data_IF_451057222089
#
_entry.id   IF_451057222089
#
_cell.length_a   1.000
_cell.length_b   1.000
_cell.length_c   1.000
_cell.angle_alpha   90.00
_cell.angle_beta   90.00
_cell.angle_gamma   90.00
#
_symmetry.space_group_name_H-M   'P 1'
#
loop_
_entity.id
_entity.type
_entity.pdbx_description
1 polymer ?
#
# COMPACT_ATOMS: atom_id res chain seq x y z
N UNK A 1 33.79 20.88 -18.47
CA UNK A 1 33.33 19.79 -17.88
C UNK A 1 32.41 19.70 -18.67
N UNK A 2 32.13 18.58 -19.50
CA UNK A 2 31.19 18.47 -20.80
C UNK A 2 29.75 17.16 -20.26
N UNK A 3 28.55 18.23 -20.48
CA UNK A 3 27.64 17.36 -19.96
C UNK A 3 27.50 15.80 -20.53
N UNK A 4 28.21 15.71 -21.10
CA UNK A 4 28.34 14.39 -21.74
C UNK A 4 28.93 13.50 -21.04
N UNK A 5 29.52 14.17 -20.00
CA UNK A 5 30.57 12.94 -18.74
C UNK A 5 29.34 12.90 -18.13
N UNK A 6 28.28 13.23 -17.38
CA UNK A 6 27.24 13.68 -16.68
C UNK A 6 26.25 12.58 -16.76
N UNK A 7 25.70 11.94 -18.13
CA UNK A 7 25.24 10.98 -18.66
C UNK A 7 25.75 9.88 -18.88
N UNK A 8 26.85 9.67 -19.17
CA UNK A 8 27.63 8.68 -19.38
C UNK A 8 27.78 7.71 -17.98
N UNK A 9 27.87 8.45 -16.81
CA UNK A 9 28.13 7.98 -15.28
C UNK A 9 26.69 7.83 -14.92
N UNK A 10 25.45 8.20 -15.82
CA UNK A 10 23.90 8.28 -15.02
C UNK A 10 23.60 6.70 -15.71
N UNK A 11 24.45 6.32 -16.70
CA UNK A 11 23.59 5.05 -17.70
C UNK A 11 23.83 4.02 -17.01
N UNK A 12 25.40 3.71 -16.11
CA UNK A 12 25.55 2.35 -15.12
C UNK A 12 24.81 2.40 -14.00
N UNK A 13 24.43 3.53 -13.72
CA UNK A 13 23.22 3.77 -12.19
C UNK A 13 22.00 3.05 -12.49
N UNK A 14 21.45 3.08 -13.87
CA UNK A 14 20.02 2.79 -14.66
C UNK A 14 20.70 1.48 -14.97
N UNK A 15 21.62 0.79 -15.06
CA UNK A 15 22.18 -0.35 -15.60
C UNK A 15 21.71 -1.27 -14.39
N UNK A 16 20.69 -1.63 -13.76
CA UNK A 16 20.06 -2.35 -12.34
C UNK A 16 20.66 -3.74 -12.96
N UNK A 17 21.25 -4.60 -12.18
CA UNK A 17 21.62 -5.79 -12.37
C UNK A 17 20.54 -6.97 -13.51
N UNK A 18 20.29 -7.60 -13.48
CA UNK A 18 19.47 -8.70 -13.76
C UNK A 18 18.90 -9.20 -12.74
N UNK A 19 18.28 -8.90 -12.30
CA UNK A 19 17.22 -9.14 -11.13
C UNK A 19 16.15 -10.14 -11.61
N UNK A 20 16.59 -11.73 -11.60
CA UNK A 20 15.75 -12.30 -12.12
C UNK A 20 14.30 -12.43 -11.35
N UNK A 21 12.91 -12.30 -11.55
CA UNK A 21 11.54 -12.02 -10.78
C UNK A 21 11.67 -13.12 -10.03
N UNK A 22 11.43 -12.43 -8.81
CA UNK A 22 11.16 -13.03 -7.15
C UNK A 22 10.41 -14.71 -7.19
N UNK A 23 12.09 -15.66 -8.07
CA UNK A 23 11.09 -16.98 -8.26
C UNK A 23 11.01 -17.70 -7.06
N UNK A 24 9.96 -17.83 -6.45
CA UNK A 24 9.66 -19.01 -5.12
C UNK A 24 10.67 -20.01 -4.77
N UNK A 25 11.35 -20.34 -3.92
CA UNK A 25 12.11 -21.75 -3.30
C UNK A 25 11.07 -22.95 -3.92
N UNK A 26 11.19 -23.73 -5.48
CA UNK A 26 10.18 -24.57 -5.43
C UNK A 26 9.46 -25.28 -4.35
N UNK A 27 8.85 -25.82 -4.11
CA UNK A 27 8.12 -26.21 -2.84
C UNK A 27 6.90 -25.22 -2.36
N UNK A 28 7.71 -24.21 -2.12
CA UNK A 28 7.28 -23.00 -1.52
C UNK A 28 6.01 -21.66 -1.74
N UNK A 29 5.58 -21.92 -3.83
CA UNK A 29 4.61 -21.31 -4.22
C UNK A 29 3.19 -21.36 -3.27
N UNK A 30 2.60 -22.38 -3.02
CA UNK A 30 1.78 -22.80 -2.62
C UNK A 30 1.39 -22.15 -1.17
N UNK A 31 2.05 -22.09 -0.10
CA UNK A 31 2.30 -21.23 0.67
C UNK A 31 2.22 -19.92 0.71
N UNK A 32 2.98 -19.30 0.11
CA UNK A 32 3.34 -17.87 -0.52
C UNK A 32 2.20 -17.67 -1.10
N UNK A 33 2.01 -18.01 -1.69
CA UNK A 33 0.12 -17.69 -2.14
C UNK A 33 -0.64 -17.72 -1.11
N UNK A 34 -0.86 -18.26 -0.88
CA UNK A 34 -1.94 -18.33 0.47
C UNK A 34 -1.73 -17.18 1.35
N UNK A 35 -0.87 -17.20 1.79
CA UNK A 35 -0.39 -16.28 2.70
C UNK A 35 -0.71 -14.52 2.14
N UNK A 36 0.13 -14.35 1.15
CA UNK A 36 -0.18 -13.17 0.17
C UNK A 36 -2.11 -13.00 0.02
N UNK A 37 -2.93 -13.98 -0.60
CA UNK A 37 -4.06 -13.75 -0.39
C UNK A 37 -4.94 -13.72 0.51
N UNK A 38 -4.32 -14.15 2.09
CA UNK A 38 -4.99 -13.79 3.50
C UNK A 38 -4.64 -12.64 3.54
N UNK A 39 -3.50 -11.86 3.48
CA UNK A 39 -2.89 -10.56 3.95
C UNK A 39 -4.17 -9.68 2.69
N UNK A 40 -3.83 -10.08 1.39
CA UNK A 40 -5.10 -9.05 0.63
C UNK A 40 -6.22 -8.94 1.30
N UNK A 41 -6.60 -10.07 1.63
CA UNK A 41 -8.66 -9.82 2.42
C UNK A 41 -8.39 -9.23 3.44
N UNK A 42 -7.18 -9.53 4.49
CA UNK A 42 -7.12 -9.00 5.86
C UNK A 42 -7.24 -7.11 5.49
N UNK A 43 -6.27 -6.88 4.39
CA UNK A 43 -6.44 -5.28 4.25
C UNK A 43 -7.76 -4.88 3.94
N UNK A 44 -8.20 -5.26 2.91
CA UNK A 44 -9.56 -5.14 2.64
C UNK A 44 -10.41 -4.80 3.74
N UNK A 45 -10.54 -5.77 4.33
CA UNK A 45 -11.17 -5.75 5.73
C UNK A 45 -10.72 -4.97 6.76
N UNK A 46 -9.62 -4.87 6.89
CA UNK A 46 -9.06 -3.52 7.69
C UNK A 46 -9.20 -2.26 7.22
N UNK A 47 -9.14 -2.13 5.94
CA UNK A 47 -9.22 -0.93 5.67
C UNK A 47 -11.18 -0.32 5.98
N UNK A 48 -12.16 -1.03 5.39
CA UNK A 48 -13.09 -0.89 5.58
C UNK A 48 -13.73 -1.10 7.37
N UNK A 49 -13.33 -1.63 8.24
CA UNK A 49 -13.85 -1.44 9.50
C UNK A 49 -13.45 -0.51 9.60
N UNK A 50 -12.08 0.76 9.19
CA UNK A 50 -11.70 1.61 9.65
C UNK A 50 -12.22 2.72 8.91
N UNK A 51 -12.99 2.75 7.87
CA UNK A 51 -14.15 3.77 7.61
C UNK A 51 -14.92 4.01 8.42
N UNK A 52 -15.44 2.33 8.85
CA UNK A 52 -16.80 2.26 9.21
C UNK A 52 -16.52 3.10 10.70
N UNK A 53 -15.90 2.64 11.49
CA UNK A 53 -15.62 3.09 12.96
C UNK A 53 -15.36 4.30 13.33
N UNK A 54 -14.64 4.95 11.91
CA UNK A 54 -14.56 6.74 11.71
C UNK A 54 -16.12 7.33 11.20
N UNK A 55 -16.66 6.91 10.11
CA UNK A 55 -18.55 7.49 10.30
C UNK A 55 -19.36 7.02 11.35
N UNK A 56 -18.78 6.11 12.35
CA UNK A 56 -19.71 5.81 13.86
C UNK A 56 -19.01 6.89 14.64
N UNK A 57 -18.08 7.39 14.45
CA UNK A 57 -17.99 8.58 15.23
C UNK A 57 -18.25 10.06 14.98
N UNK A 58 -18.28 10.03 13.73
CA UNK A 58 -19.12 11.23 13.24
C UNK A 58 -20.25 11.36 13.23
N UNK A 59 -21.31 9.89 13.07
CA UNK A 59 -22.81 10.07 13.48
C UNK A 59 -23.10 10.43 14.78
N UNK A 60 -22.34 9.81 15.73
CA UNK A 60 -22.25 10.35 17.36
C UNK A 60 -21.84 11.58 17.61
N UNK A 61 -21.20 12.15 17.01
CA UNK A 61 -20.82 13.70 17.43
C UNK A 61 -21.61 14.62 17.30
N UNK A 62 -22.98 14.41 16.50
CA UNK A 62 -23.98 15.43 16.39
C UNK A 62 -24.45 16.75 17.82
N UNK A 63 -24.44 15.84 19.04
CA UNK A 63 -24.97 16.80 20.28
C UNK A 63 -24.16 17.51 20.79
N UNK A 64 -23.49 18.51 20.57
CA UNK A 64 -22.33 19.29 21.55
C UNK A 64 -21.42 19.26 21.73
N UNK A 65 -20.30 17.96 21.52
CA UNK A 65 -19.04 18.03 21.44
C UNK A 65 -18.36 18.40 20.08
N UNK A 66 -17.98 18.59 19.75
CA UNK A 66 -17.08 19.18 18.47
C UNK A 66 -15.91 18.21 18.49
N UNK A 67 -15.07 17.92 19.36
CA UNK A 67 -13.86 17.15 19.70
C UNK A 67 -14.10 15.84 19.05
N UNK A 68 -15.06 15.19 18.99
CA UNK A 68 -15.07 13.80 18.74
C UNK A 68 -15.98 13.75 16.90
N UNK A 69 -16.22 14.79 16.61
CA UNK A 69 -16.05 14.97 15.30
C UNK A 69 -15.24 14.78 13.98
N UNK A 70 -14.54 15.79 14.51
CA UNK A 70 -12.91 16.12 14.21
C UNK A 70 -12.20 15.15 14.14
N UNK A 71 -12.01 13.91 15.33
CA UNK A 71 -11.22 12.95 15.76
C UNK A 71 -11.74 12.11 14.63
N UNK A 72 -13.00 11.77 14.64
CA UNK A 72 -13.48 11.09 13.25
C UNK A 72 -13.13 11.36 12.15
N UNK A 73 -13.44 12.50 11.41
CA UNK A 73 -13.00 13.05 10.57
C UNK A 73 -11.33 12.75 9.55
N UNK A 74 -10.18 12.68 11.01
CA UNK A 74 -9.20 12.29 10.98
C UNK A 74 -9.14 10.85 10.39
N UNK A 75 -9.46 9.85 11.31
CA UNK A 75 -9.89 8.79 11.36
C UNK A 75 -10.48 8.14 9.57
N UNK A 76 -11.26 8.87 8.91
CA UNK A 76 -11.34 8.86 7.52
C UNK A 76 -10.17 9.12 6.13
N UNK A 77 -9.65 10.24 7.00
CA UNK A 77 -8.45 10.65 5.77
C UNK A 77 -7.15 9.36 6.28
N UNK A 78 -7.11 8.87 7.00
CA UNK A 78 -6.30 7.74 7.53
C UNK A 78 -6.56 6.20 6.88
N UNK A 79 -8.09 6.53 7.16
CA UNK A 79 -8.56 5.15 6.36
C UNK A 79 -8.39 5.16 4.69
N UNK A 80 -8.43 6.10 4.11
CA UNK A 80 -8.13 5.92 3.01
C UNK A 80 -6.77 6.21 2.52
N UNK A 81 -6.18 7.00 3.56
CA UNK A 81 -4.90 6.75 2.55
C UNK A 81 -4.05 5.21 3.16
N UNK A 82 -4.76 4.52 4.09
CA UNK A 82 -4.30 3.39 3.84
C UNK A 82 -4.82 1.99 3.02
N UNK A 83 -6.30 2.81 2.33
CA UNK A 83 -6.91 2.20 1.00
C UNK A 83 -5.42 2.10 0.06
N UNK A 84 -5.16 3.77 -0.45
CA UNK A 84 -4.57 3.81 -1.28
C UNK A 84 -3.21 3.16 -1.33
N UNK A 85 -2.71 3.10 0.33
CA UNK A 85 -0.78 2.62 0.14
C UNK A 85 -1.93 1.00 -0.13
N UNK A 86 -2.59 -0.09 -0.36
CA UNK A 86 -2.85 -1.33 -0.32
C UNK A 86 -3.58 -1.54 -2.02
N UNK A 87 -4.00 -0.30 -2.48
CA UNK A 87 -4.09 -0.29 -3.77
C UNK A 87 -2.81 0.03 -4.37
N UNK A 88 -1.58 0.34 -4.26
CA UNK A 88 -0.30 0.60 -4.64
C UNK A 88 0.65 -0.88 -4.15
N UNK A 89 0.10 -1.44 -3.46
CA UNK A 89 0.55 -2.54 -3.20
C UNK A 89 0.19 -3.98 -4.07
N UNK A 90 -0.92 -3.73 -4.71
CA UNK A 90 -1.58 -4.58 -5.85
C UNK A 90 -0.58 -4.63 -6.90
N UNK A 91 -0.58 -2.93 -7.35
CA UNK A 91 0.58 -2.34 -8.72
C UNK A 91 2.20 -3.28 -8.43
N UNK A 92 2.73 -3.25 -7.63
CA UNK A 92 3.50 -3.36 -7.16
C UNK A 92 4.23 -4.95 -7.58
N UNK A 93 2.74 -5.71 -6.44
CA UNK A 93 3.24 -7.32 -6.86
C UNK A 93 2.86 -7.41 -8.33
N UNK A 94 2.01 -6.98 -9.01
CA UNK A 94 1.80 -7.22 -10.21
C UNK A 94 3.59 -6.96 -11.37
N UNK A 95 3.88 -5.77 -10.78
CA UNK A 95 5.23 -5.14 -11.58
C UNK A 95 6.54 -5.92 -11.40
N UNK A 96 6.63 -6.80 -10.02
CA UNK A 96 7.34 -8.01 -10.03
C UNK A 96 7.03 -9.77 -10.49
N UNK A 97 5.61 -9.87 -10.91
CA UNK A 97 5.29 -11.01 -11.54
C UNK A 97 5.62 -11.15 -12.77
N UNK A 98 6.15 -9.52 -13.76
CA UNK A 98 5.99 -9.75 -14.97
C UNK A 98 7.37 -10.02 -15.75
#
# INVERSE_FOLDING_TARGET
MSLTALFTEAVPLLAQPPDPAPAPPPGLQGFGNSVISWTKWGLLIAGMVGIIVSAIMIAIGRRNRHQTAYDGLTGVGWGLVALAIGSVAATLVGAFQL
#
